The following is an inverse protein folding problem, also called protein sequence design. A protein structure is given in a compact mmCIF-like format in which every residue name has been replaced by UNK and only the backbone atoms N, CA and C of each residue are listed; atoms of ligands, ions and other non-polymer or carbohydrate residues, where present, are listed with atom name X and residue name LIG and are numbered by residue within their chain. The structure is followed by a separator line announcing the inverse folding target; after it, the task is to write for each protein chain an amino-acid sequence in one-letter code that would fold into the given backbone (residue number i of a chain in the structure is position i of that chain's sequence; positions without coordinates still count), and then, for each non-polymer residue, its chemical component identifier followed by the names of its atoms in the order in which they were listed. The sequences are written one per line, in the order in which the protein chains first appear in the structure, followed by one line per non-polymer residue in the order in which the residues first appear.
data_IF_950522078019
#
_entry.id   IF_950522078019
#
_cell.length_a   1.000
_cell.length_b   1.000
_cell.length_c   1.000
_cell.angle_alpha   90.00
_cell.angle_beta   90.00
_cell.angle_gamma   90.00
#
_symmetry.space_group_name_H-M   'P 1'
#
loop_
_entity.id
_entity.type
_entity.pdbx_description
1 polymer ?
#
# COMPACT_ATOMS: atom_id res chain seq x y z
N UNK A 1 21.41 15.99 4.56
CA UNK A 1 21.98 14.60 4.28
C UNK A 1 21.61 14.00 3.11
N UNK A 2 22.17 14.02 1.93
CA UNK A 2 22.38 13.21 0.74
C UNK A 2 22.57 11.32 0.94
N UNK A 3 21.07 11.23 0.15
CA UNK A 3 20.86 9.76 0.23
C UNK A 3 21.21 9.17 -0.50
N UNK A 4 22.44 8.02 -0.79
CA UNK A 4 22.68 7.48 -1.96
C UNK A 4 21.69 5.98 -2.54
N UNK A 5 20.79 6.15 -1.49
CA UNK A 5 20.29 4.90 -2.03
C UNK A 5 19.32 5.35 -2.34
N UNK A 6 18.03 4.76 -3.53
CA UNK A 6 17.00 4.85 -3.84
C UNK A 6 15.92 3.92 -3.52
N UNK A 7 14.76 4.50 -2.71
CA UNK A 7 13.44 3.64 -2.25
C UNK A 7 12.33 4.13 -2.78
N UNK A 8 11.86 3.55 -4.42
CA UNK A 8 10.66 4.30 -4.45
C UNK A 8 9.58 2.86 -4.90
N UNK A 9 8.19 3.16 -4.51
CA UNK A 9 7.23 2.46 -4.89
C UNK A 9 6.06 3.39 -5.41
N UNK A 10 5.80 2.73 -6.42
CA UNK A 10 4.60 3.51 -7.61
C UNK A 10 3.67 2.72 -7.78
N UNK A 11 2.32 2.57 -7.28
CA UNK A 11 1.44 1.40 -8.33
C UNK A 11 -0.12 2.31 -8.21
N UNK A 12 -0.43 1.96 -9.23
CA UNK A 12 -2.02 1.54 -9.46
C UNK A 12 -2.80 0.82 -9.29
N UNK A 13 -4.04 0.72 -8.90
CA UNK A 13 -4.47 -0.57 -8.52
C UNK A 13 -5.92 -0.30 -7.50
N UNK A 14 -6.99 -1.30 -7.38
CA UNK A 14 -8.18 -1.58 -6.88
C UNK A 14 -8.00 -1.36 -4.75
N UNK A 15 -8.61 -0.70 -4.34
CA UNK A 15 -8.27 -0.84 -3.21
C UNK A 15 -9.24 -2.23 -2.77
N UNK A 16 -8.81 -3.03 -2.03
CA UNK A 16 -9.54 -4.16 -1.11
C UNK A 16 -9.82 -4.20 0.00
N UNK A 17 -9.05 -3.58 1.11
CA UNK A 17 -9.54 -3.59 2.62
C UNK A 17 -9.05 -2.09 2.76
N UNK A 18 -9.63 -1.74 3.84
CA UNK A 18 -9.27 -0.28 4.79
C UNK A 18 -9.19 -0.55 6.36
N UNK A 19 -8.75 0.29 6.73
CA UNK A 19 -8.64 -0.06 8.29
C UNK A 19 -8.01 1.09 9.10
N UNK A 20 -8.94 1.72 9.66
CA UNK A 20 -8.68 3.44 10.11
C UNK A 20 -8.50 3.47 11.65
N UNK A 21 -7.60 3.90 12.35
CA UNK A 21 -7.62 3.60 13.47
C UNK A 21 -6.47 4.71 13.92
N UNK A 22 -7.32 5.83 15.00
CA UNK A 22 -7.25 6.78 15.95
C UNK A 22 -5.88 6.49 15.97
N UNK A 23 -5.16 7.50 16.59
CA UNK A 23 -3.92 7.65 16.91
C UNK A 23 -3.79 8.82 17.66
N UNK A 24 -3.93 9.37 18.79
CA UNK A 24 -4.02 10.64 19.26
C UNK A 24 -4.82 11.74 18.42
N UNK A 25 -4.08 12.69 17.55
CA UNK A 25 -4.97 14.07 16.69
C UNK A 25 -4.93 13.13 15.63
N UNK A 26 -4.31 12.32 15.22
CA UNK A 26 -4.34 11.60 13.71
C UNK A 26 -4.57 10.28 13.45
N UNK A 27 -5.73 10.04 12.07
CA UNK A 27 -5.86 8.76 11.75
C UNK A 27 -4.61 7.90 11.20
N UNK A 28 -4.41 6.78 11.44
CA UNK A 28 -3.39 5.75 10.67
C UNK A 28 -4.37 5.13 9.53
N UNK A 29 -3.77 5.28 8.73
CA UNK A 29 -4.73 4.01 8.05
C UNK A 29 -4.25 3.30 7.03
N UNK A 30 -4.35 2.20 7.02
CA UNK A 30 -3.74 1.03 6.60
C UNK A 30 -4.91 0.28 5.40
N UNK A 31 -4.29 0.31 4.17
CA UNK A 31 -4.89 -0.42 3.28
C UNK A 31 -4.14 -1.45 2.01
N UNK A 32 -5.28 -2.16 1.45
CA UNK A 32 -4.35 -3.06 0.36
C UNK A 32 -4.65 -2.59 -0.86
N UNK A 33 -4.09 -2.65 -1.86
CA UNK A 33 -3.86 -2.72 -3.41
C UNK A 33 -3.99 -3.80 -4.02
N UNK A 34 -4.42 -3.98 -4.96
CA UNK A 34 -4.21 -5.48 -6.12
C UNK A 34 -3.48 -4.72 -7.24
N UNK A 35 -2.57 -5.01 -7.86
CA UNK A 35 -2.25 -4.69 -9.02
C UNK A 35 -2.60 -5.94 -10.23
N UNK A 36 -2.95 -5.94 -11.18
CA UNK A 36 -2.87 -6.78 -11.92
C UNK A 36 -1.89 -6.79 -13.61
N UNK A 37 -1.44 -8.31 -13.55
CA UNK A 37 -0.57 -8.34 -14.36
C UNK A 37 -1.04 -8.93 -15.79
N UNK A 38 -1.51 -8.44 -17.03
CA UNK A 38 -2.03 -9.94 -17.70
C UNK A 38 -0.44 -10.37 -18.40
N UNK A 39 -0.40 -11.31 -18.60
CA UNK A 39 0.22 -11.91 -19.73
C UNK A 39 -0.04 -13.19 -20.36
N UNK A 40 0.08 -13.82 -21.67
CA UNK A 40 0.62 -15.17 -22.21
C UNK A 40 1.79 -15.82 -22.06
N UNK A 41 0.89 -17.53 -21.98
CA UNK A 41 2.29 -18.53 -22.45
C UNK A 41 2.52 -18.38 -23.80
N UNK A 42 3.87 -19.91 -23.55
CA UNK A 42 4.01 -20.03 -25.11
C UNK A 42 2.30 -20.28 -25.55
N UNK A 43 2.02 -21.47 -25.24
CA UNK A 43 0.57 -21.56 -25.79
C UNK A 43 -0.37 -20.74 -26.38
N UNK A 44 -0.23 -19.47 -26.02
CA UNK A 44 -1.32 -18.22 -26.09
C UNK A 44 -2.54 -18.37 -25.15
N UNK A 45 -2.15 -18.88 -24.35
CA UNK A 45 -3.31 -18.71 -23.23
C UNK A 45 -3.15 -17.72 -22.20
N UNK A 46 -4.13 -17.11 -22.01
CA UNK A 46 -4.11 -15.73 -21.13
C UNK A 46 -4.18 -15.70 -19.52
N UNK A 47 -3.29 -15.03 -19.26
CA UNK A 47 -3.13 -15.34 -17.38
C UNK A 47 -3.63 -14.24 -16.75
N UNK A 48 -4.08 -13.59 -15.74
CA UNK A 48 -3.79 -12.28 -15.24
C UNK A 48 -3.28 -12.75 -13.51
N UNK A 49 -2.09 -12.13 -13.26
CA UNK A 49 -2.02 -12.57 -11.77
C UNK A 49 -2.31 -10.71 -10.95
N UNK A 50 -2.86 -11.07 -9.59
CA UNK A 50 -3.17 -10.16 -8.91
C UNK A 50 -1.97 -9.92 -7.47
N UNK A 51 -1.57 -8.92 -7.40
CA UNK A 51 -0.22 -9.12 -6.37
C UNK A 51 -1.09 -7.86 -5.43
N UNK A 52 -0.86 -8.00 -4.52
CA UNK A 52 -1.62 -7.65 -3.09
C UNK A 52 -0.43 -6.33 -2.43
N UNK A 53 -0.51 -5.62 -2.70
CA UNK A 53 0.24 -4.88 -1.48
C UNK A 53 -0.29 -4.13 -0.86
N UNK A 54 0.60 -4.30 0.84
CA UNK A 54 0.25 -3.49 1.97
C UNK A 54 0.42 -2.07 1.94
N UNK A 55 -0.21 -0.67 2.11
CA UNK A 55 0.00 0.28 2.18
C UNK A 55 -0.77 1.18 3.22
N UNK A 56 0.56 2.27 3.97
CA UNK A 56 -0.39 2.55 5.06
C UNK A 56 -0.34 3.94 5.17
N UNK A 57 -0.88 5.15 5.07
CA UNK A 57 -0.58 6.73 5.74
C UNK A 57 -1.33 6.80 6.47
N UNK A 58 -0.98 8.29 6.67
CA UNK A 58 -1.54 9.08 7.80
C UNK A 58 -2.50 9.84 7.51
N UNK A 59 -3.68 10.58 7.86
CA UNK A 59 -4.90 11.30 7.88
C UNK A 59 -4.48 12.14 8.88
N UNK A 60 -4.09 13.07 8.89
CA UNK A 60 -3.66 14.75 9.66
C UNK A 60 -5.14 15.46 9.16
N UNK A 61 -5.53 16.24 10.34
CA UNK A 61 -6.85 17.67 10.41
C UNK A 61 -5.98 18.24 9.21
N UNK A 62 -7.42 18.10 8.46
CA UNK A 62 -7.53 19.17 7.13
C UNK A 62 -7.71 17.69 5.90
N UNK A 63 -6.98 16.73 5.92
CA UNK A 63 -6.79 16.02 5.24
C UNK A 63 -8.23 15.20 4.62
N UNK A 64 -8.33 15.27 3.18
CA UNK A 64 -9.60 14.20 3.13
C UNK A 64 -8.95 13.26 2.30
N UNK A 65 -9.13 11.91 3.07
CA UNK A 65 -8.56 10.36 2.53
C UNK A 65 -10.09 9.65 2.57
N UNK A 66 -10.76 10.36 2.07
CA UNK A 66 -12.21 9.40 2.24
C UNK A 66 -12.28 8.25 0.93
N UNK A 67 -11.64 8.93 -0.22
CA UNK A 67 -11.93 8.14 -1.50
C UNK A 67 -11.09 6.40 -1.62
N UNK A 68 -10.29 6.59 0.05
CA UNK A 68 -9.45 5.40 0.26
C UNK A 68 -10.78 4.30 0.62
N UNK A 69 -11.28 3.83 -0.17
CA UNK A 69 -12.49 3.12 0.17
C UNK A 69 -12.21 1.61 -0.98
N UNK A 70 -13.07 0.41 -0.54
CA UNK A 70 -13.01 -0.64 -1.05
C UNK A 70 -13.56 -0.58 -2.48
N UNK A 71 -12.79 -1.22 -3.45
CA UNK A 71 -13.16 -1.05 -4.49
C UNK A 71 -12.70 -0.08 -5.25
N UNK A 72 -12.48 0.96 -5.00
CA UNK A 72 -11.78 2.36 -5.90
C UNK A 72 -10.22 2.53 -6.06
N UNK A 73 -10.31 2.89 -7.39
CA UNK A 73 -9.18 2.76 -8.28
C UNK A 73 -7.92 3.98 -7.15
N UNK A 74 -6.51 3.49 -7.02
CA UNK A 74 -5.84 4.32 -6.24
C UNK A 74 -4.64 4.65 -7.43
N UNK A 75 -3.79 5.68 -7.63
CA UNK A 75 -2.39 5.86 -7.68
C UNK A 75 -1.84 6.53 -6.27
N UNK A 76 -1.09 5.71 -6.58
CA UNK A 76 -0.39 6.43 -5.46
C UNK A 76 1.41 6.04 -5.48
N UNK A 77 2.32 7.00 -4.96
CA UNK A 77 3.59 6.93 -4.45
C UNK A 77 4.50 6.85 -3.47
N UNK A 78 5.42 6.16 -3.03
CA UNK A 78 5.69 6.04 -1.59
C UNK A 78 7.12 5.17 -1.63
N UNK A 79 7.49 4.71 -0.30
CA UNK A 79 8.53 4.02 -0.35
C UNK A 79 8.25 2.76 0.63
N UNK A 80 9.11 1.36 0.05
CA UNK A 80 9.13 0.58 0.74
C UNK A 80 9.64 0.29 1.97
N UNK A 81 9.14 0.12 3.27
CA UNK A 81 9.24 -0.22 4.47
C UNK A 81 8.62 -1.40 5.00
N UNK A 82 9.39 -1.83 6.22
CA UNK A 82 9.38 -2.92 6.78
C UNK A 82 8.55 -2.50 8.11
N UNK A 83 7.74 -3.54 8.15
CA UNK A 83 7.10 -3.36 9.93
C UNK A 83 7.77 -4.48 10.77
N UNK A 84 8.30 -4.51 11.74
CA UNK A 84 7.87 -5.63 12.93
C UNK A 84 6.89 -5.53 13.71
N UNK A 85 6.67 -7.21 13.69
CA UNK A 85 5.18 -6.99 14.96
C UNK A 85 5.59 -8.04 15.62
N UNK A 86 5.74 -7.64 17.13
CA UNK A 86 5.98 -8.82 17.88
C UNK A 86 4.53 -9.27 18.16
N UNK A 87 4.34 -11.25 18.19
CA UNK A 87 3.55 -11.31 18.64
C UNK A 87 3.48 -11.83 20.33
N UNK A 88 2.88 -12.33 21.11
CA UNK A 88 2.81 -12.53 22.49
C UNK A 88 3.74 -14.06 22.37
N UNK A 89 4.20 -14.58 21.70
CA UNK A 89 4.17 -16.01 21.18
C UNK A 89 6.15 -15.96 21.32
N UNK A 90 6.54 -15.02 20.78
CA UNK A 90 7.62 -14.86 20.84
C UNK A 90 8.79 -14.47 19.35
N UNK A 91 8.43 -15.14 18.04
CA UNK A 91 9.34 -14.48 17.19
C UNK A 91 8.47 -13.43 16.48
N UNK A 92 9.77 -11.99 16.60
CA UNK A 92 9.55 -11.21 15.29
C UNK A 92 9.17 -11.94 14.35
N UNK A 93 8.53 -10.77 13.60
CA UNK A 93 7.79 -10.99 12.14
C UNK A 93 7.78 -9.78 11.29
N UNK A 94 8.29 -9.51 10.31
CA UNK A 94 8.15 -8.79 9.56
C UNK A 94 7.46 -8.85 8.11
N UNK A 95 6.73 -7.80 8.17
CA UNK A 95 6.07 -7.06 7.10
C UNK A 95 6.69 -5.91 6.18
N UNK A 96 6.28 -6.40 4.68
CA UNK A 96 6.58 -5.22 4.04
C UNK A 96 5.40 -4.22 3.63
N UNK A 97 5.49 -2.91 3.66
CA UNK A 97 4.54 -2.27 3.58
C UNK A 97 5.13 -0.75 2.96
N UNK A 98 4.06 -0.34 1.80
CA UNK A 98 4.10 0.57 1.20
C UNK A 98 3.88 1.75 2.15
N UNK A 99 4.88 3.01 1.88
CA UNK A 99 4.73 3.97 3.25
C UNK A 99 4.15 5.28 2.31
N UNK A 100 3.14 5.54 2.10
CA UNK A 100 2.55 6.11 1.10
C UNK A 100 3.10 8.31 1.11
N UNK A 101 3.46 8.77 0.14
CA UNK A 101 4.18 9.49 0.63
C UNK A 101 3.20 10.51 -0.37
N UNK A 102 2.48 10.36 -1.18
CA UNK A 102 1.99 10.96 -2.38
C UNK A 102 0.63 10.69 -2.87
N UNK A 103 -0.67 11.09 -3.51
CA UNK A 103 -1.60 10.10 -4.11
C UNK A 103 -1.67 10.55 -5.56
N UNK A 104 -1.35 10.44 -6.61
CA UNK A 104 -1.39 10.96 -7.96
C UNK A 104 -3.09 10.88 -8.48
N UNK A 105 -3.36 12.23 -9.02
CA UNK A 105 -4.33 12.03 -9.46
C UNK A 105 -4.28 11.96 -10.89
N UNK A 106 -5.20 11.12 -11.97
CA UNK A 106 -4.76 11.27 -13.27
C UNK A 106 -5.80 11.75 -14.16
#
# INVERSE_FOLDING_TARGET
MDNICINIAEIKGRIGSVNRTLVSAQTAIRFSVCTEYAYKDNEGRQYVECTWHNCACWEKKGDDLSFLAKGNLVHLKGRIKQRKCTSIDEEPRYFTEIQVQEFIKD
#
